data_IF_461756957279
#
_entry.id   IF_461756957279
#
_cell.length_a   1.000
_cell.length_b   1.000
_cell.length_c   1.000
_cell.angle_alpha   90.00
_cell.angle_beta   90.00
_cell.angle_gamma   90.00
#
_symmetry.space_group_name_H-M   'P 1'
#
loop_
_entity.id
_entity.type
_entity.pdbx_description
1 polymer ?
#
# COMPACT_ATOMS: atom_id res chain seq x y z
N UNK A 1 7.38 7.43 28.93
CA UNK A 1 6.64 7.49 27.59
C UNK A 1 7.79 8.24 26.59
N UNK A 2 8.61 6.91 26.35
CA UNK A 2 10.01 7.76 24.98
C UNK A 2 8.88 7.09 24.01
N UNK A 3 9.27 8.77 23.24
CA UNK A 3 8.36 8.54 21.40
C UNK A 3 10.14 8.18 20.58
N UNK A 4 9.85 7.77 20.04
CA UNK A 4 10.56 7.15 18.54
C UNK A 4 10.12 7.10 17.00
N UNK A 5 10.34 8.68 16.28
CA UNK A 5 10.09 8.71 15.18
C UNK A 5 10.93 8.16 14.11
N UNK A 6 10.24 7.29 13.56
CA UNK A 6 11.12 6.64 12.50
C UNK A 6 10.88 7.11 11.07
N UNK A 7 11.81 8.09 10.13
CA UNK A 7 11.57 8.93 9.37
C UNK A 7 12.19 8.07 8.03
N UNK A 8 11.60 8.44 6.82
CA UNK A 8 11.84 8.62 5.52
C UNK A 8 12.94 9.53 4.59
N UNK A 9 12.28 10.50 5.44
CA UNK A 9 12.89 11.77 5.19
C UNK A 9 12.76 12.72 6.68
N UNK A 10 13.72 13.60 7.05
CA UNK A 10 13.96 13.99 8.48
C UNK A 10 13.11 15.27 8.63
N UNK A 11 12.71 16.26 7.07
CA UNK A 11 12.16 17.09 7.19
C UNK A 11 10.82 17.02 7.25
N UNK A 12 10.09 16.04 7.18
CA UNK A 12 8.66 15.18 7.12
C UNK A 12 8.54 15.03 8.43
N UNK A 13 9.47 14.68 9.01
CA UNK A 13 9.87 14.25 10.71
C UNK A 13 9.56 15.47 11.29
N UNK A 14 10.20 16.73 11.14
CA UNK A 14 9.52 17.63 11.87
C UNK A 14 8.85 18.41 11.55
N UNK A 15 8.36 18.63 10.51
CA UNK A 15 7.09 18.84 10.39
C UNK A 15 5.71 17.99 11.11
N UNK A 16 5.94 16.97 11.30
CA UNK A 16 4.74 16.18 11.93
C UNK A 16 5.31 16.81 13.56
N UNK A 17 6.50 16.51 14.45
CA UNK A 17 7.19 16.73 15.38
C UNK A 17 6.51 18.13 15.66
N UNK A 18 6.43 19.09 15.01
CA UNK A 18 6.38 20.65 15.26
C UNK A 18 5.11 21.17 15.32
N UNK A 19 4.33 20.56 14.50
CA UNK A 19 2.70 20.63 14.48
C UNK A 19 2.35 19.79 15.23
N UNK A 20 2.27 18.81 16.18
CA UNK A 20 1.61 17.58 17.11
C UNK A 20 2.52 18.10 18.30
N UNK A 21 1.54 17.22 19.44
CA UNK A 21 2.15 17.13 20.79
C UNK A 21 3.47 16.76 20.82
N UNK A 22 4.01 15.60 20.12
CA UNK A 22 4.82 15.12 19.97
C UNK A 22 6.45 16.25 20.31
N UNK A 23 6.08 17.53 19.89
CA UNK A 23 7.42 18.98 20.08
C UNK A 23 7.32 18.71 21.41
N UNK A 24 6.22 18.67 22.31
CA UNK A 24 6.10 18.71 24.10
C UNK A 24 6.84 17.51 24.77
N UNK A 25 6.96 16.03 23.83
CA UNK A 25 7.56 15.40 24.51
C UNK A 25 9.12 14.53 24.33
N UNK A 26 9.69 13.82 25.61
CA UNK A 26 10.87 13.09 25.08
C UNK A 26 10.98 12.38 23.78
N UNK A 27 11.37 12.53 22.64
CA UNK A 27 11.43 11.34 21.80
C UNK A 27 12.86 11.65 21.14
N UNK A 28 13.13 10.43 20.20
CA UNK A 28 14.02 10.11 19.32
C UNK A 28 14.13 10.38 17.78
N UNK A 29 14.63 11.02 16.85
CA UNK A 29 14.26 10.41 16.00
C UNK A 29 15.46 9.55 15.20
N UNK A 30 14.85 8.28 14.62
CA UNK A 30 15.40 7.49 13.78
C UNK A 30 15.18 7.89 12.40
N UNK A 31 16.12 7.29 11.34
CA UNK A 31 16.41 6.85 9.82
C UNK A 31 15.71 5.19 9.94
N UNK A 32 14.51 5.25 9.11
CA UNK A 32 14.27 4.44 8.36
C UNK A 32 14.48 3.44 7.34
N UNK A 33 15.10 2.85 7.01
CA UNK A 33 15.74 1.87 6.10
C UNK A 33 14.65 0.96 5.46
N UNK A 34 13.96 1.58 4.65
CA UNK A 34 12.76 1.05 3.57
C UNK A 34 12.96 -0.85 3.82
N UNK A 35 14.06 -1.23 2.93
CA UNK A 35 14.00 -2.67 3.05
C UNK A 35 15.61 -3.10 2.75
N UNK A 36 15.91 -4.48 2.61
CA UNK A 36 17.07 -5.13 2.64
C UNK A 36 16.96 -4.97 0.94
N UNK A 37 16.01 -5.10 0.15
CA UNK A 37 16.02 -4.46 -1.25
C UNK A 37 17.38 -3.73 -1.59
N UNK A 38 16.61 -2.20 -0.48
CA UNK A 38 17.12 -1.03 -1.24
C UNK A 38 18.33 -0.44 -0.12
N UNK A 39 18.16 -0.87 1.05
CA UNK A 39 19.18 -0.48 2.10
C UNK A 39 20.25 -1.53 2.94
N UNK A 40 20.74 -2.26 2.01
CA UNK A 40 21.24 -3.89 2.54
C UNK A 40 22.35 -3.77 3.90
N UNK A 41 22.83 -2.89 3.83
CA UNK A 41 24.12 -2.62 4.70
C UNK A 41 23.29 -1.95 6.64
N UNK A 42 22.31 -1.60 6.33
CA UNK A 42 21.78 -1.42 7.43
C UNK A 42 20.04 -1.44 7.62
N UNK A 43 19.28 -2.26 7.00
CA UNK A 43 18.18 -2.80 7.18
C UNK A 43 18.00 -3.77 8.51
N UNK A 44 18.91 -4.83 8.53
CA UNK A 44 19.23 -5.66 9.63
C UNK A 44 18.98 -5.13 11.02
N UNK A 45 19.78 -3.32 11.38
CA UNK A 45 19.46 -2.91 12.31
C UNK A 45 18.03 -2.30 12.39
N UNK A 46 16.51 -2.08 11.41
CA UNK A 46 15.71 -2.43 12.13
C UNK A 46 15.05 -3.59 13.07
N UNK A 47 14.36 -2.28 13.75
CA UNK A 47 13.55 -2.89 14.89
C UNK A 47 12.56 -4.88 14.31
N UNK A 48 11.92 -5.71 14.74
CA UNK A 48 11.48 -6.89 14.15
C UNK A 48 9.87 -6.00 14.04
N UNK A 49 8.79 -5.31 14.90
CA UNK A 49 8.17 -4.81 15.41
C UNK A 49 7.83 -3.38 14.20
N UNK A 50 8.75 -3.44 13.80
CA UNK A 50 9.18 -1.90 12.71
C UNK A 50 9.13 -2.71 10.92
N UNK A 51 9.89 -4.02 10.99
CA UNK A 51 10.06 -4.55 9.88
C UNK A 51 8.52 -5.13 9.61
N UNK A 52 7.67 -5.44 10.75
CA UNK A 52 6.37 -6.63 10.48
C UNK A 52 5.30 -5.35 9.57
N UNK A 53 5.80 -3.86 9.93
CA UNK A 53 4.95 -2.71 8.80
C UNK A 53 5.86 -2.19 7.43
N UNK A 54 6.75 -2.76 7.25
CA UNK A 54 7.63 -2.33 6.16
C UNK A 54 7.60 -3.98 5.13
N UNK A 55 7.11 -4.55 5.52
CA UNK A 55 6.96 -6.25 4.85
C UNK A 55 6.45 -6.09 3.36
N UNK A 56 5.57 -5.03 2.87
CA UNK A 56 5.14 -4.91 1.68
C UNK A 56 5.83 -3.64 1.02
N UNK A 57 6.12 -2.49 1.73
CA UNK A 57 6.80 -1.35 1.13
C UNK A 57 6.63 -0.22 2.41
N UNK A 58 7.66 0.86 2.47
CA UNK A 58 7.87 1.38 4.00
C UNK A 58 7.43 2.78 3.52
N UNK A 59 6.01 3.23 4.48
CA UNK A 59 5.36 4.37 4.50
C UNK A 59 6.66 5.21 4.66
N UNK A 60 5.75 6.92 5.48
CA UNK A 60 7.42 7.86 5.25
C UNK A 60 7.34 8.52 6.37
N UNK A 61 6.20 7.97 7.46
CA UNK A 61 7.41 7.91 8.78
C UNK A 61 6.38 6.83 9.64
N UNK A 62 6.64 6.52 11.21
CA UNK A 62 6.04 5.59 12.01
C UNK A 62 6.53 6.21 13.24
N UNK A 63 5.58 6.58 14.36
CA UNK A 63 5.97 7.08 15.11
C UNK A 63 5.61 5.60 17.06
N UNK A 64 6.39 5.46 17.26
CA UNK A 64 6.04 4.67 18.09
C UNK A 64 6.22 5.37 19.72
N UNK A 65 5.67 4.73 20.72
CA UNK A 65 5.66 4.82 22.02
C UNK A 65 6.18 3.70 23.13
N UNK A 66 7.20 3.54 23.85
CA UNK A 66 8.06 2.06 24.34
C UNK A 66 8.08 1.35 23.44
N UNK A 67 8.33 1.14 22.71
CA UNK A 67 8.73 0.45 21.36
C UNK A 67 7.37 -0.23 20.68
N UNK A 68 6.03 0.44 21.02
CA UNK A 68 4.83 -0.14 20.17
C UNK A 68 4.20 0.92 19.12
N UNK A 69 4.27 0.74 17.77
CA UNK A 69 3.90 1.39 17.02
C UNK A 69 2.51 2.24 17.41
N UNK A 70 2.56 3.59 16.80
CA UNK A 70 1.22 3.56 17.48
C UNK A 70 0.47 4.91 16.61
N UNK A 71 0.92 5.11 15.21
CA UNK A 71 0.42 5.66 13.93
C UNK A 71 1.64 5.29 12.59
N UNK A 72 0.96 5.05 11.41
CA UNK A 72 1.99 5.85 10.19
C UNK A 72 1.57 6.76 9.67
N UNK A 73 2.43 7.50 8.81
CA UNK A 73 2.26 8.48 7.67
C UNK A 73 2.50 7.80 6.47
N UNK A 74 1.98 8.03 5.68
CA UNK A 74 2.49 8.13 4.13
C UNK A 74 1.59 9.24 3.20
N UNK A 75 2.92 9.90 2.43
CA UNK A 75 2.61 11.17 1.50
C UNK A 75 2.85 10.86 0.39
N UNK A 76 1.74 11.81 -0.56
CA UNK A 76 1.74 11.39 -2.28
C UNK A 76 1.69 12.67 -2.75
N UNK A 77 2.01 13.05 -3.49
CA UNK A 77 2.17 14.38 -4.29
C UNK A 77 1.33 13.75 -6.48
N UNK A 78 0.91 12.72 -6.26
CA UNK A 78 0.88 12.36 -7.68
C UNK A 78 -0.68 12.36 -8.14
N UNK A 79 -0.92 12.53 -9.33
CA UNK A 79 -2.05 12.69 -10.16
C UNK A 79 -3.01 11.39 -9.81
N UNK A 80 -4.59 11.96 -9.29
CA UNK A 80 -5.10 10.67 -8.41
C UNK A 80 -6.37 10.00 -9.43
N UNK A 81 -6.12 10.13 -11.02
CA UNK A 81 -7.00 9.00 -11.54
C UNK A 81 -6.80 7.71 -11.82
N UNK A 82 -8.03 6.80 -11.52
CA UNK A 82 -7.57 5.79 -11.91
C UNK A 82 -6.96 4.83 -10.90
N UNK A 83 -5.64 4.69 -10.72
CA UNK A 83 -5.15 3.32 -10.40
C UNK A 83 -4.06 3.79 -9.67
N UNK A 84 -3.91 5.55 -9.27
CA UNK A 84 -2.67 5.82 -9.25
C UNK A 84 -3.10 6.33 -7.63
N UNK A 85 -4.29 6.82 -7.31
CA UNK A 85 -4.58 7.16 -6.02
C UNK A 85 -3.97 5.80 -4.89
N UNK A 86 -4.91 4.28 -5.36
CA UNK A 86 -3.92 3.40 -5.07
C UNK A 86 -2.62 2.78 -4.78
N UNK A 87 -1.66 3.39 -5.67
CA UNK A 87 -0.04 3.04 -6.05
C UNK A 87 0.74 2.62 -4.47
N UNK A 88 0.09 3.60 -3.38
CA UNK A 88 0.59 3.45 -1.96
C UNK A 88 -0.17 2.58 -0.90
N UNK A 89 -1.42 2.53 -1.38
CA UNK A 89 -2.26 1.31 -0.60
C UNK A 89 -1.50 0.38 -0.06
N UNK A 90 -0.90 -0.02 -0.66
CA UNK A 90 -0.15 -1.73 0.22
C UNK A 90 0.41 -1.18 1.80
N UNK A 91 1.25 -0.12 2.00
CA UNK A 91 2.14 0.72 2.75
C UNK A 91 0.77 0.93 4.07
N UNK A 92 -0.26 1.30 4.02
CA UNK A 92 -1.32 1.58 4.48
C UNK A 92 -2.22 0.26 5.32
N UNK A 93 -2.18 -0.71 3.90
CA UNK A 93 -2.66 -2.25 4.77
C UNK A 93 -1.96 -2.87 5.21
N UNK A 94 -0.55 -2.70 5.29
CA UNK A 94 0.33 -3.07 6.14
C UNK A 94 0.67 -3.02 7.36
N UNK A 95 0.49 -1.22 7.79
CA UNK A 95 0.05 -0.97 8.61
C UNK A 95 -0.90 -1.12 9.76
N UNK A 96 -1.85 -1.24 8.96
CA UNK A 96 -3.72 -1.40 9.85
C UNK A 96 -3.25 -3.16 9.74
N UNK A 97 -2.87 -3.56 8.86
CA UNK A 97 -2.91 -5.37 9.53
C UNK A 97 -2.10 -6.00 10.53
N UNK A 98 -0.96 -4.94 10.83
CA UNK A 98 -0.05 -4.66 12.18
C UNK A 98 -0.56 -4.30 13.02
N UNK A 99 -2.12 -3.65 13.16
CA UNK A 99 -2.77 -2.91 14.62
C UNK A 99 -2.25 -1.30 14.27
N UNK A 100 -1.48 -0.59 13.70
CA UNK A 100 -1.01 0.61 13.67
C UNK A 100 -1.73 1.41 12.54
N UNK A 101 -2.80 2.47 13.34
CA UNK A 101 -3.25 3.42 12.44
C UNK A 101 -2.82 4.08 11.68
N UNK A 102 -2.90 4.44 9.97
CA UNK A 102 -2.41 4.77 9.27
C UNK A 102 -2.92 6.33 8.83
N UNK A 103 -2.14 7.29 8.55
CA UNK A 103 -2.53 8.50 8.05
C UNK A 103 -2.14 8.38 6.30
N UNK A 104 -3.00 9.11 5.16
CA UNK A 104 -2.38 9.33 4.20
C UNK A 104 -2.43 10.45 3.46
N UNK A 105 -2.05 11.28 3.31
CA UNK A 105 -1.47 12.78 2.50
C UNK A 105 -2.02 12.18 1.38
N UNK A 106 -2.74 12.75 0.54
CA UNK A 106 -2.89 12.53 -0.56
C UNK A 106 -3.47 14.05 -1.60
N UNK A 107 -3.04 14.48 -3.04
CA UNK A 107 -4.12 15.90 -3.29
C UNK A 107 -5.59 15.50 -3.64
N UNK A 108 -6.47 16.38 -3.25
CA UNK A 108 -7.91 16.22 -3.93
C UNK A 108 -7.62 15.82 -5.77
N UNK A 109 -7.08 16.85 -6.07
CA UNK A 109 -6.34 17.01 -7.59
C UNK A 109 -5.28 17.66 -7.43
N UNK A 110 -4.20 16.98 -8.85
CA UNK A 110 -2.93 17.38 -9.10
C UNK A 110 -3.18 18.04 -10.63
N UNK A 111 -2.51 18.82 -11.09
CA UNK A 111 -2.52 19.80 -12.46
C UNK A 111 -1.89 18.81 -13.00
N UNK A 112 -2.33 18.25 -14.38
CA UNK A 112 -1.59 17.50 -15.38
C UNK A 112 -1.62 18.34 -16.58
N UNK A 113 -0.65 18.16 -17.57
CA UNK A 113 -0.14 19.15 -18.85
C UNK A 113 0.20 18.01 -19.70
N UNK A 114 -0.29 18.13 -20.91
CA UNK A 114 -0.26 17.20 -21.86
C UNK A 114 0.01 17.85 -23.14
N UNK A 115 1.17 17.32 -24.06
CA UNK A 115 1.26 18.03 -25.37
C UNK A 115 -0.08 18.57 -26.38
N UNK A 116 -0.14 19.63 -26.59
CA UNK A 116 -0.80 20.16 -27.23
C UNK A 116 -2.69 20.49 -26.73
N UNK A 117 -2.43 19.95 -25.05
CA UNK A 117 -4.26 20.47 -24.41
C UNK A 117 -3.82 21.25 -23.18
N UNK A 118 -4.46 22.11 -23.30
CA UNK A 118 -4.68 23.06 -21.64
C UNK A 118 -4.32 22.31 -20.73
N UNK A 119 -3.88 22.99 -19.42
CA UNK A 119 -3.66 21.97 -18.04
C UNK A 119 -4.96 21.82 -17.40
N UNK A 120 -4.88 20.67 -17.26
CA UNK A 120 -6.23 20.37 -16.27
C UNK A 120 -5.67 19.55 -14.84
N UNK A 121 -7.03 19.53 -14.27
CA UNK A 121 -7.28 19.23 -12.91
C UNK A 121 -7.40 17.25 -12.72
N UNK A 122 -6.64 17.14 -12.67
CA UNK A 122 -6.54 15.50 -12.58
C UNK A 122 -7.26 14.92 -10.90
N UNK A 123 -8.46 14.67 -10.49
CA UNK A 123 -9.16 14.61 -9.59
C UNK A 123 -8.63 13.17 -9.23
N UNK A 124 -8.71 13.07 -7.53
CA UNK A 124 -8.86 11.59 -6.72
C UNK A 124 -9.84 10.87 -7.14
N UNK A 125 -9.34 9.33 -7.69
CA UNK A 125 -10.65 8.54 -7.45
C UNK A 125 -11.05 8.14 -6.45
N UNK A 126 -12.50 8.44 -6.34
CA UNK A 126 -13.34 8.71 -4.93
C UNK A 126 -13.19 7.04 -4.27
N UNK A 127 -12.80 6.25 -5.35
CA UNK A 127 -13.19 4.76 -4.70
C UNK A 127 -11.88 3.94 -3.38
N UNK A 128 -10.59 5.18 -3.32
CA UNK A 128 -9.93 5.10 -2.41
C UNK A 128 -10.51 5.60 -0.76
N UNK A 129 -11.57 6.53 -1.12
CA UNK A 129 -12.19 6.41 0.55
C UNK A 129 -12.86 4.92 0.73
N UNK A 130 -13.50 4.23 -0.24
CA UNK A 130 -14.31 2.99 0.14
C UNK A 130 -13.09 1.93 0.31
N UNK A 131 -11.88 2.08 -0.12
CA UNK A 131 -10.95 1.15 -0.02
C UNK A 131 -10.18 1.54 1.60
N UNK A 132 -10.07 2.56 2.00
CA UNK A 132 -9.51 2.65 3.37
C UNK A 132 -11.07 2.46 4.51
N UNK A 133 -12.27 2.69 4.11
CA UNK A 133 -13.07 2.43 4.56
C UNK A 133 -13.11 0.57 5.23
N UNK A 134 -13.29 -0.16 4.11
CA UNK A 134 -13.54 -1.87 4.44
C UNK A 134 -12.06 -2.20 5.18
N UNK A 135 -10.82 -1.27 4.93
CA UNK A 135 -9.54 -1.94 5.33
C UNK A 135 -9.30 -1.83 7.28
N UNK A 136 -10.12 -0.36 7.29
CA UNK A 136 -10.83 -0.12 8.88
C UNK A 136 -11.95 -1.11 9.44
N UNK A 137 -12.94 -1.37 8.70
CA UNK A 137 -13.94 -2.10 9.02
C UNK A 137 -13.63 -3.20 9.17
N UNK A 138 -12.17 -4.30 8.02
CA UNK A 138 -12.20 -5.40 8.74
C UNK A 138 -10.78 -5.54 9.99
N UNK A 139 -10.27 -4.55 9.67
CA UNK A 139 -9.32 -4.49 10.81
C UNK A 139 -9.61 -4.08 12.39
N UNK A 140 -10.52 -3.31 12.31
CA UNK A 140 -10.70 -2.08 13.65
C UNK A 140 -9.70 -1.34 14.13
N UNK A 141 -8.93 -0.78 12.98
CA UNK A 141 -8.13 0.01 13.36
C UNK A 141 -7.76 1.72 12.02
N UNK A 142 -7.93 2.72 12.66
CA UNK A 142 -8.21 3.20 11.78
C UNK A 142 -7.31 3.30 10.01
N UNK A 143 -7.88 4.41 9.56
CA UNK A 143 -6.81 4.69 8.08
C UNK A 143 -7.35 5.53 7.47
N UNK A 144 -7.20 6.73 8.00
CA UNK A 144 -7.61 8.14 7.47
C UNK A 144 -7.06 8.92 6.74
N UNK A 145 -7.75 9.24 5.39
CA UNK A 145 -7.61 10.35 4.52
C UNK A 145 -7.23 11.82 4.66
N UNK A 146 -6.40 12.68 4.35
CA UNK A 146 -6.17 13.84 4.42
C UNK A 146 -5.86 14.47 3.03
N UNK A 147 -6.30 15.66 3.00
CA UNK A 147 -5.77 16.07 1.09
C UNK A 147 -4.87 16.77 1.49
N UNK A 148 -3.62 16.21 0.60
CA UNK A 148 -3.22 17.46 0.40
C UNK A 148 -2.80 18.79 -0.49
N UNK A 149 -2.48 19.92 0.43
CA UNK A 149 -3.16 21.40 -0.01
C UNK A 149 -3.15 21.78 -1.39
N UNK A 150 -4.03 22.08 -2.29
CA UNK A 150 -3.79 22.54 -3.57
C UNK A 150 -4.51 23.83 -3.91
N UNK A 151 -4.31 24.07 -5.23
CA UNK A 151 -5.35 25.49 -5.79
C UNK A 151 -6.63 24.60 -6.27
N UNK A 152 -7.01 23.53 -6.47
CA UNK A 152 -7.89 22.98 -6.97
C UNK A 152 -9.33 24.03 -6.57
N UNK A 153 -9.73 23.77 -5.50
CA UNK A 153 -10.78 24.64 -5.20
C UNK A 153 -10.96 25.77 -5.10
N UNK A 154 -9.63 26.61 -5.19
CA UNK A 154 -9.72 27.97 -5.23
C UNK A 154 -9.36 28.64 -7.18
N UNK A 155 -8.80 27.45 -7.88
CA UNK A 155 -8.62 27.49 -9.02
C UNK A 155 -9.22 26.41 -9.51
N UNK A 156 -10.65 26.01 -9.86
CA UNK A 156 -11.21 25.42 -10.74
C UNK A 156 -10.76 25.01 -12.24
N UNK A 157 -10.45 25.99 -13.05
CA UNK A 157 -9.68 26.39 -14.06
C UNK A 157 -7.69 26.38 -13.67
N UNK A 158 -7.46 24.91 -13.55
CA UNK A 158 -6.29 25.03 -13.91
C UNK A 158 -5.24 25.57 -14.66
N UNK A 159 -5.37 26.39 -15.56
CA UNK A 159 -4.55 27.62 -16.21
C UNK A 159 -4.66 28.88 -15.40
N UNK A 160 -5.57 28.85 -14.36
CA UNK A 160 -5.33 30.15 -13.72
C UNK A 160 -4.21 29.91 -12.12
N UNK A 161 -4.31 28.34 -12.19
CA UNK A 161 -3.23 28.23 -10.94
C UNK A 161 -2.04 29.17 -11.24
N UNK A 162 -1.31 29.55 -10.32
CA UNK A 162 -0.07 30.30 -10.47
C UNK A 162 1.20 28.75 -10.07
N UNK A 163 0.61 27.80 -9.69
CA UNK A 163 1.55 26.46 -8.62
C UNK A 163 1.50 25.72 -9.93
N UNK A 164 1.43 26.20 -11.31
CA UNK A 164 1.65 25.24 -12.55
C UNK A 164 2.56 24.17 -12.62
N UNK A 165 3.97 25.03 -12.35
CA UNK A 165 5.17 24.08 -12.36
C UNK A 165 5.42 22.30 -11.18
N UNK A 166 4.18 23.09 -9.92
CA UNK A 166 3.80 22.40 -8.83
C UNK A 166 2.94 21.39 -8.91
N UNK A 167 2.23 21.18 -9.95
CA UNK A 167 1.33 21.07 -10.29
C UNK A 167 -0.10 21.35 -9.55
N UNK A 168 0.18 22.78 -9.06
CA UNK A 168 -1.41 23.06 -8.15
C UNK A 168 -0.74 22.73 -6.69
N UNK A 169 -0.02 21.91 -6.56
CA UNK A 169 0.49 21.65 -5.07
C UNK A 169 0.83 22.55 -4.15
N UNK A 170 0.37 23.15 -2.86
CA UNK A 170 0.74 23.78 -1.93
C UNK A 170 2.10 23.20 -0.82
N UNK A 171 3.36 23.90 -1.22
CA UNK A 171 4.15 22.98 0.00
C UNK A 171 4.51 24.12 1.18
N UNK A 172 4.95 23.72 2.35
CA UNK A 172 5.15 24.09 3.37
C UNK A 172 6.92 25.54 2.88
N UNK A 173 6.01 26.53 3.26
CA UNK A 173 7.58 27.54 2.60
C UNK A 173 8.48 27.41 3.77
N UNK A 174 8.20 27.07 4.88
CA UNK A 174 9.74 26.60 5.83
C UNK A 174 10.24 25.73 5.06
N UNK A 175 11.65 25.90 5.25
CA UNK A 175 12.74 25.10 4.91
C UNK A 175 13.57 24.22 5.89
N UNK A 176 12.80 24.07 6.63
CA UNK A 176 13.47 22.89 8.11
C UNK A 176 12.36 22.01 7.66
N UNK A 177 10.69 22.18 6.42
CA UNK A 177 9.72 21.17 5.94
C UNK A 177 9.70 21.10 4.88
N UNK A 178 11.12 20.92 4.10
CA UNK A 178 10.87 20.96 2.44
C UNK A 178 10.32 19.87 1.82
N UNK A 179 9.73 20.17 1.49
CA UNK A 179 8.38 18.63 0.11
C UNK A 179 7.50 18.76 1.28
N UNK A 180 6.62 19.22 2.46
CA UNK A 180 6.05 18.74 2.75
C UNK A 180 4.78 19.79 2.61
N UNK A 181 3.50 19.47 3.28
CA UNK A 181 2.37 19.74 2.40
C UNK A 181 2.16 21.15 3.28
N UNK A 182 1.47 22.57 2.69
CA UNK A 182 1.31 23.76 3.46
C UNK A 182 0.56 23.14 5.01
N UNK A 183 1.30 23.48 6.12
CA UNK A 183 1.22 23.03 7.62
C UNK A 183 -0.19 23.75 8.20
N UNK A 184 -0.12 25.06 7.31
CA UNK A 184 -1.25 26.11 7.96
C UNK A 184 -2.92 25.73 7.65
N UNK A 185 -2.83 24.57 6.44
CA UNK A 185 -4.16 24.69 5.71
C UNK A 185 -4.83 23.73 6.49
N UNK A 186 -6.35 23.53 6.65
CA UNK A 186 -7.06 23.18 7.32
C UNK A 186 -7.31 21.93 7.33
N UNK A 187 -6.72 21.13 6.14
CA UNK A 187 -6.72 19.53 6.21
C UNK A 187 -5.73 18.64 6.71
N UNK A 188 -4.75 19.98 7.33
CA UNK A 188 -3.63 19.65 7.87
C UNK A 188 -3.37 19.49 9.25
N UNK A 189 -4.27 21.02 9.49
CA UNK A 189 -4.71 21.06 11.37
C UNK A 189 -5.24 20.15 11.91
N UNK A 190 -6.90 19.92 11.16
CA UNK A 190 -7.29 18.54 11.05
C UNK A 190 -6.41 17.10 11.26
N UNK A 191 -5.48 16.86 10.73
CA UNK A 191 -4.83 16.00 10.57
C UNK A 191 -3.76 15.30 11.69
N UNK A 192 -3.17 16.29 12.19
CA UNK A 192 -2.30 16.90 13.40
C UNK A 192 -3.37 16.82 14.52
N UNK A 193 -4.66 17.69 14.46
CA UNK A 193 -5.42 17.49 15.61
C UNK A 193 -5.66 15.80 15.93
N UNK A 194 -5.81 14.49 14.96
CA UNK A 194 -6.23 13.56 14.48
C UNK A 194 -5.15 12.74 15.23
N UNK A 195 -4.01 13.20 15.00
CA UNK A 195 -2.20 12.16 15.49
C UNK A 195 -2.50 13.24 17.21
N UNK A 196 -2.50 14.02 17.59
CA UNK A 196 -2.88 14.20 18.95
C UNK A 196 -4.13 13.11 19.83
N UNK A 197 -5.20 13.08 19.19
CA UNK A 197 -5.96 12.84 20.34
C UNK A 197 -5.73 10.94 20.01
N UNK A 198 -4.98 10.30 19.15
CA UNK A 198 -4.57 9.38 18.80
C UNK A 198 -3.50 9.04 19.93
N UNK A 199 -2.51 10.03 19.98
CA UNK A 199 -1.02 10.03 21.14
C UNK A 199 -1.98 10.42 22.51
N UNK A 200 -3.22 10.91 22.76
CA UNK A 200 -3.65 11.36 23.82
C UNK A 200 -4.67 10.06 24.31
N UNK A 201 -4.86 8.99 23.45
CA UNK A 201 -5.38 7.75 24.11
C UNK A 201 -4.84 6.69 24.01
N UNK A 202 -3.51 6.60 24.00
CA UNK A 202 -2.51 5.94 23.93
C UNK A 202 -1.63 6.16 25.31
N UNK A 203 -1.35 7.52 25.80
CA UNK A 203 -0.99 7.68 26.35
C UNK A 203 -2.01 7.61 27.93
N UNK A 204 -3.16 7.51 27.75
CA UNK A 204 -4.06 7.42 28.58
C UNK A 204 -4.46 6.10 29.26
N UNK A 205 -4.44 5.18 28.02
CA UNK A 205 -5.05 3.71 27.73
C UNK A 205 -3.57 2.44 27.64
N UNK A 206 -2.54 3.56 27.47
CA UNK A 206 -1.63 2.21 27.01
C UNK A 206 -1.88 1.60 25.62
N UNK A 207 -0.98 0.83 24.80
CA UNK A 207 -1.23 0.77 23.65
C UNK A 207 -1.93 -0.85 22.96
N UNK A 208 -2.69 -1.37 23.84
CA UNK A 208 -3.71 -2.46 23.78
C UNK A 208 -4.71 -1.98 24.05
N UNK A 209 -5.11 -1.40 25.20
CA UNK A 209 -6.85 -1.05 25.17
C UNK A 209 -7.18 0.66 24.32
N UNK A 210 -6.00 1.25 24.18
CA UNK A 210 -6.09 2.76 23.23
C UNK A 210 -6.63 1.60 22.23
N UNK A 211 -6.07 1.00 21.23
CA UNK A 211 -6.06 0.45 20.05
C UNK A 211 -7.82 -0.08 19.93
N UNK A 212 -8.48 -0.72 21.26
CA UNK A 212 -9.87 -0.46 21.15
C UNK A 212 -10.60 0.62 21.02
N UNK A 213 -10.49 1.82 21.24
CA UNK A 213 -10.69 3.27 21.74
C UNK A 213 -10.84 4.17 20.50
N UNK A 214 -9.34 3.41 19.40
CA UNK A 214 -9.50 4.82 18.54
C UNK A 214 -10.84 4.63 17.63
N UNK A 215 -11.35 3.95 17.01
CA UNK A 215 -12.51 4.21 16.02
C UNK A 215 -13.71 5.07 17.04
N UNK A 216 -13.94 4.97 18.37
CA UNK A 216 -14.87 5.41 19.25
C UNK A 216 -14.24 7.10 19.40
N UNK A 217 -13.26 7.42 18.65
CA UNK A 217 -12.95 8.44 18.93
C UNK A 217 -13.42 9.43 18.02
N UNK A 218 -13.98 10.58 18.38
CA UNK A 218 -15.38 11.57 17.78
C UNK A 218 -14.09 12.76 16.68
N UNK A 219 -12.95 12.42 16.87
CA UNK A 219 -11.76 13.32 15.11
C UNK A 219 -11.79 12.12 14.62
N UNK A 220 -11.93 10.86 14.88
CA UNK A 220 -11.60 10.02 14.09
C UNK A 220 -12.91 9.53 13.17
N UNK A 221 -13.94 9.30 13.74
CA UNK A 221 -15.61 8.87 13.40
C UNK A 221 -16.06 10.28 12.54
N UNK A 222 -15.84 10.92 12.94
CA UNK A 222 -16.04 12.42 12.28
C UNK A 222 -15.47 12.28 10.80
N UNK A 223 -13.52 12.01 10.81
CA UNK A 223 -12.92 12.15 9.53
C UNK A 223 -13.44 11.19 8.98
N UNK A 224 -13.77 9.17 9.32
CA UNK A 224 -14.31 8.83 8.48
C UNK A 224 -15.64 9.05 7.59
N UNK A 225 -17.07 9.89 8.72
CA UNK A 225 -17.69 10.33 8.19
C UNK A 225 -17.25 11.54 6.57
N UNK A 226 -16.77 12.40 6.81
CA UNK A 226 -16.31 12.64 5.76
C UNK A 226 -15.70 11.89 4.60
N UNK A 227 -14.55 11.19 4.94
CA UNK A 227 -14.32 9.85 3.81
C UNK A 227 -15.37 9.15 2.87
N UNK A 228 -16.59 9.13 3.37
CA UNK A 228 -17.71 8.40 2.93
C UNK A 228 -18.75 9.49 2.48
N UNK A 229 -18.74 10.67 2.76
CA UNK A 229 -19.20 11.97 2.20
C UNK A 229 -18.92 12.34 1.13
N UNK A 230 -17.11 12.09 1.02
CA UNK A 230 -16.63 11.70 -0.11
C UNK A 230 -16.55 11.47 -1.25
N UNK A 231 -16.90 9.90 -1.01
CA UNK A 231 -16.88 8.80 -1.80
C UNK A 231 -18.43 9.17 -2.67
N UNK A 232 -19.12 9.34 -1.51
CA UNK A 232 -20.53 9.77 -2.36
C UNK A 232 -20.79 11.01 -3.19
N UNK A 233 -20.22 12.02 -2.78
CA UNK A 233 -20.10 13.18 -3.53
C UNK A 233 -19.28 13.61 -4.73
N UNK A 234 -18.03 13.11 -4.85
CA UNK A 234 -17.51 12.79 -5.71
C UNK A 234 -17.89 11.29 -7.13
N UNK A 235 -19.36 11.04 -6.80
CA UNK A 235 -20.23 10.35 -7.43
C UNK A 235 -19.63 8.43 -7.57
N UNK A 236 -18.41 8.18 -6.28
CA UNK A 236 -18.05 7.31 -6.18
C UNK A 236 -19.01 6.05 -6.38
N UNK A 237 -18.27 4.97 -6.97
CA UNK A 237 -19.07 3.59 -7.23
C UNK A 237 -18.43 2.42 -7.56
N UNK A 238 -18.56 1.21 -7.32
CA UNK A 238 -17.97 0.07 -7.92
C UNK A 238 -17.59 -0.36 -9.18
N UNK A 239 -17.98 0.54 -10.34
CA UNK A 239 -17.77 0.31 -12.20
C UNK A 239 -16.22 0.89 -12.01
N UNK A 240 -15.65 1.80 -11.05
CA UNK A 240 -14.28 2.65 -11.30
C UNK A 240 -13.13 1.86 -10.86
N UNK A 241 -12.11 2.52 -11.94
CA UNK A 241 -10.99 1.79 -11.92
C UNK A 241 -10.39 1.44 -10.31
N UNK A 242 -9.68 0.66 -9.48
CA UNK A 242 -9.18 -0.59 -10.39
C UNK A 242 -10.12 -1.72 -10.08
N UNK A 243 -11.89 -1.45 -9.81
CA UNK A 243 -12.58 -2.60 -10.28
C UNK A 243 -13.32 -3.16 -11.46
N UNK A 244 -13.19 -1.99 -12.37
CA UNK A 244 -13.72 -1.68 -13.76
C UNK A 244 -12.84 -2.83 -14.58
N UNK A 245 -11.52 -3.06 -14.27
CA UNK A 245 -10.74 -3.77 -14.84
C UNK A 245 -11.14 -5.52 -14.24
N UNK A 246 -11.67 -5.43 -13.49
CA UNK A 246 -12.06 -6.99 -12.62
C UNK A 246 -12.88 -7.36 -13.71
N UNK A 247 -13.08 -9.06 -13.37
CA UNK A 247 -14.39 -10.30 -13.80
C UNK A 247 -14.18 -11.04 -12.94
N UNK A 248 -15.42 -11.53 -12.25
CA UNK A 248 -15.54 -12.09 -11.60
C UNK A 248 -16.72 -13.65 -11.97
N UNK A 249 -15.81 -14.78 -11.99
CA UNK A 249 -16.01 -16.16 -12.95
C UNK A 249 -16.02 -17.10 -11.81
N UNK A 250 -16.69 -18.14 -11.64
CA UNK A 250 -16.28 -19.63 -11.07
C UNK A 250 -14.84 -20.01 -11.06
N UNK A 251 -14.38 -20.29 -10.02
CA UNK A 251 -13.22 -20.92 -9.74
C UNK A 251 -12.99 -22.39 -10.91
N UNK A 252 -13.28 -22.96 -10.59
CA UNK A 252 -13.35 -23.87 -12.07
C UNK A 252 -12.86 -23.30 -13.16
N UNK A 253 -13.21 -22.54 -13.33
CA UNK A 253 -12.52 -22.02 -14.86
C UNK A 253 -11.02 -21.52 -14.72
N UNK A 254 -10.90 -21.27 -13.26
CA UNK A 254 -9.19 -20.81 -12.64
C UNK A 254 -8.67 -22.06 -13.00
N UNK A 255 -9.09 -23.54 -12.23
CA UNK A 255 -8.38 -24.98 -12.18
C UNK A 255 -8.69 -25.28 -13.43
N UNK A 256 -9.40 -25.45 -13.92
CA UNK A 256 -9.14 -25.86 -15.64
C UNK A 256 -8.35 -25.55 -15.91
N UNK A 257 -8.06 -24.21 -16.15
CA UNK A 257 -6.98 -23.46 -16.84
C UNK A 257 -5.28 -23.67 -16.52
N UNK A 258 -5.41 -24.03 -15.18
CA UNK A 258 -4.66 -24.44 -14.68
C UNK A 258 -3.65 -26.13 -14.58
N UNK A 259 -4.78 -26.97 -14.54
CA UNK A 259 -4.70 -28.30 -15.06
C UNK A 259 -3.95 -28.56 -15.81
N UNK A 260 -3.34 -27.58 -16.84
CA UNK A 260 -2.37 -28.40 -17.90
C UNK A 260 -1.05 -28.30 -17.01
N UNK A 261 -0.58 -27.46 -16.00
CA UNK A 261 0.55 -27.65 -15.17
C UNK A 261 0.33 -28.97 -14.07
N UNK A 262 -0.89 -29.22 -13.89
CA UNK A 262 -0.71 -31.19 -13.12
C UNK A 262 -0.20 -31.75 -13.97
N UNK A 263 0.25 -33.00 -13.30
CA UNK A 263 1.06 -34.59 -13.67
C UNK A 263 0.20 -35.39 -13.05
N UNK A 264 1.00 -36.66 -12.78
CA UNK A 264 0.39 -38.19 -12.35
C UNK A 264 1.11 -37.49 -10.53
N UNK A 265 2.34 -36.86 -10.51
CA UNK A 265 2.41 -36.57 -9.37
C UNK A 265 2.12 -35.58 -8.59
N UNK A 266 1.57 -34.82 -9.51
CA UNK A 266 1.22 -33.25 -8.65
C UNK A 266 -0.35 -32.64 -9.22
N UNK A 267 -0.83 -31.95 -8.22
CA UNK A 267 -2.47 -31.87 -8.28
C UNK A 267 -2.40 -30.11 -7.58
N UNK A 268 -3.03 -29.24 -8.14
CA UNK A 268 -3.24 -27.95 -7.13
C UNK A 268 -3.79 -28.37 -5.96
N UNK A 269 -3.65 -28.17 -5.29
CA UNK A 269 -3.82 -28.11 -3.38
C UNK A 269 -5.57 -27.38 -3.56
N UNK A 270 -5.65 -27.54 -2.06
CA UNK A 270 -6.76 -26.76 -1.84
C UNK A 270 -7.46 -25.58 -1.50
N UNK A 271 -6.30 -24.64 -1.58
CA UNK A 271 -6.89 -23.09 -1.06
C UNK A 271 -7.14 -22.79 -1.95
N UNK A 272 -6.99 -22.63 -3.62
CA UNK A 272 -7.72 -22.19 -4.36
C UNK A 272 -9.45 -22.81 -4.67
N UNK A 273 -8.97 -24.41 -4.29
CA UNK A 273 -10.30 -24.83 -4.38
C UNK A 273 -11.25 -24.70 -3.30
N UNK A 274 -11.14 -24.08 -2.44
CA UNK A 274 -12.17 -24.04 -1.19
C UNK A 274 -13.15 -22.46 -1.58
N UNK A 275 -13.05 -21.69 -2.58
CA UNK A 275 -13.67 -20.60 -2.77
C UNK A 275 -14.50 -21.06 -4.12
N UNK A 276 -15.85 -20.47 -4.01
CA UNK A 276 -16.55 -20.79 -5.43
C UNK A 276 -16.01 -20.47 -6.61
N UNK A 277 -15.89 -18.67 -6.24
CA UNK A 277 -15.87 -17.91 -7.24
C UNK A 277 -14.59 -17.19 -7.08
N UNK A 278 -13.70 -16.44 -8.37
CA UNK A 278 -12.60 -15.74 -8.12
C UNK A 278 -12.68 -14.64 -8.95
N UNK A 279 -12.07 -13.71 -8.18
CA UNK A 279 -11.74 -12.32 -8.91
C UNK A 279 -10.57 -12.19 -9.79
N UNK A 280 -10.67 -11.76 -11.06
CA UNK A 280 -9.91 -12.07 -12.10
C UNK A 280 -9.52 -9.97 -12.20
N UNK A 281 -8.49 -9.64 -11.70
CA UNK A 281 -7.67 -8.49 -12.36
C UNK A 281 -6.91 -8.16 -13.64
N UNK A 282 -7.69 -7.96 -14.63
CA UNK A 282 -6.86 -8.06 -15.52
C UNK A 282 -5.94 -6.84 -16.17
N UNK A 283 -5.03 -6.82 -16.57
CA UNK A 283 -3.56 -6.05 -16.69
C UNK A 283 -3.13 -5.83 -17.97
N UNK A 284 -3.37 -5.51 -18.98
CA UNK A 284 -3.07 -5.47 -20.63
C UNK A 284 -1.84 -4.78 -20.63
N UNK A 285 -0.78 -4.93 -19.94
CA UNK A 285 0.53 -4.03 -19.90
C UNK A 285 1.58 -5.20 -19.53
N UNK A 286 2.99 -4.19 -20.15
CA UNK A 286 4.33 -5.44 -19.74
C UNK A 286 4.27 -5.39 -18.02
N UNK A 287 4.50 -6.15 -17.60
CA UNK A 287 5.32 -6.35 -16.60
C UNK A 287 6.03 -5.32 -15.39
N UNK A 288 5.36 -4.89 -14.89
CA UNK A 288 6.31 -3.32 -14.01
C UNK A 288 5.11 -3.67 -12.71
N UNK A 289 6.09 -2.41 -11.63
CA UNK A 289 5.50 -2.28 -10.20
C UNK A 289 4.30 -1.24 -11.09
N UNK A 290 4.56 -0.12 -10.45
CA UNK A 290 3.65 0.41 -9.83
C UNK A 290 2.96 0.76 -11.26
N UNK A 291 1.12 1.02 -11.49
CA UNK A 291 0.93 1.43 -10.06
C UNK A 291 -0.19 0.20 -9.76
N UNK A 292 -0.11 -1.27 -10.09
CA UNK A 292 -0.55 -2.50 -10.47
C UNK A 292 -0.37 -2.92 -8.68
N UNK A 293 0.44 -2.82 -8.17
CA UNK A 293 0.94 -3.42 -6.66
C UNK A 293 -0.55 -2.98 -5.65
N UNK A 294 -0.72 -1.57 -5.52
CA UNK A 294 -0.88 -1.03 -4.77
C UNK A 294 -2.88 -0.72 -5.39
N UNK A 295 -3.34 -1.01 -6.49
CA UNK A 295 -4.82 -1.96 -7.06
C UNK A 295 -4.98 -3.11 -6.63
N UNK A 296 -3.98 -3.76 -6.75
CA UNK A 296 -4.10 -5.11 -6.30
C UNK A 296 -4.46 -5.46 -5.11
N UNK A 297 -3.98 -4.49 -4.18
CA UNK A 297 -4.07 -4.43 -2.61
C UNK A 297 -5.52 -4.32 -2.22
N UNK A 298 -6.07 -3.05 -2.96
CA UNK A 298 -7.08 -2.12 -2.63
C UNK A 298 -8.37 -3.06 -3.11
N UNK A 299 -7.96 -3.90 -4.42
CA UNK A 299 -9.45 -4.70 -5.19
C UNK A 299 -9.42 -6.05 -3.73
N UNK A 300 -8.35 -6.54 -3.12
CA UNK A 300 -8.33 -7.39 -2.10
C UNK A 300 -9.71 -6.73 -1.25
N UNK A 301 -9.04 -5.74 -0.20
CA UNK A 301 -10.14 -5.32 0.26
C UNK A 301 -11.57 -4.72 0.09
N UNK A 302 -11.87 -4.23 -1.52
CA UNK A 302 -12.78 -3.79 -2.01
C UNK A 302 -14.21 -5.22 -2.31
N UNK A 303 -13.23 -6.48 -2.62
CA UNK A 303 -14.27 -7.42 -3.21
C UNK A 303 -13.80 -8.83 -2.24
N UNK A 304 -12.68 -9.18 -2.24
CA UNK A 304 -12.04 -10.40 -1.98
C UNK A 304 -12.24 -10.77 -0.59
N UNK A 305 -11.84 -9.99 0.65
CA UNK A 305 -11.87 -10.06 2.08
C UNK A 305 -12.71 -9.96 3.05
N UNK A 306 -12.72 -10.86 3.72
CA UNK A 306 -13.99 -10.76 4.86
C UNK A 306 -13.08 -11.00 5.96
N UNK A 307 -12.20 -11.82 6.14
CA UNK A 307 -11.33 -11.31 7.65
C UNK A 307 -9.83 -10.65 7.35
N UNK A 308 -9.11 -10.82 8.93
CA UNK A 308 -7.44 -10.34 8.70
C UNK A 308 -7.00 -11.34 7.83
N UNK A 309 -6.85 -12.77 7.32
CA UNK A 309 -5.85 -13.76 6.85
C UNK A 309 -6.57 -13.46 5.29
N UNK A 310 -5.46 -13.63 4.58
CA UNK A 310 -5.67 -14.23 3.19
C UNK A 310 -6.61 -15.42 3.15
N UNK A 311 -6.75 -16.45 3.90
CA UNK A 311 -7.60 -17.19 4.14
C UNK A 311 -8.98 -16.96 4.17
N UNK A 312 -9.05 -16.32 4.78
CA UNK A 312 -10.75 -15.45 5.60
C UNK A 312 -11.01 -14.62 4.02
N UNK A 313 -10.65 -15.06 2.86
CA UNK A 313 -11.41 -14.21 1.83
C UNK A 313 -12.29 -15.26 1.07
N UNK A 314 -13.74 -14.57 0.87
CA UNK A 314 -14.61 -14.73 -0.17
C UNK A 314 -14.33 -15.46 -1.49
N UNK A 315 -13.29 -14.62 -1.90
CA UNK A 315 -12.68 -15.45 -3.36
C UNK A 315 -11.59 -15.47 -3.79
N UNK A 316 -11.23 -16.20 -4.58
CA UNK A 316 -9.62 -15.84 -5.07
C UNK A 316 -9.44 -14.62 -5.43
N UNK A 317 -8.03 -14.37 -5.66
CA UNK A 317 -7.65 -13.11 -6.29
C UNK A 317 -6.63 -13.57 -6.97
N UNK A 318 -6.62 -13.37 -8.05
CA UNK A 318 -5.97 -13.72 -9.63
C UNK A 318 -5.53 -12.38 -10.37
N UNK A 319 -3.68 -11.67 -10.19
CA UNK A 319 -3.47 -10.88 -10.60
C UNK A 319 -3.07 -11.21 -12.68
N UNK A 320 -3.95 -11.23 -13.57
CA UNK A 320 -3.51 -11.54 -14.92
C UNK A 320 -2.91 -10.57 -15.90
N UNK A 321 -2.00 -10.79 -16.18
CA UNK A 321 -1.01 -9.86 -16.95
C UNK A 321 -1.83 -9.96 -18.72
N UNK A 322 -2.81 -10.18 -18.64
CA UNK A 322 -3.57 -9.89 -19.92
C UNK A 322 -4.84 -9.92 -19.96
N UNK A 323 -5.65 -9.24 -20.96
CA UNK A 323 -7.30 -9.83 -21.02
C UNK A 323 -7.55 -11.14 -20.99
N UNK A 324 -8.81 -11.21 -20.48
CA UNK A 324 -9.49 -12.65 -20.64
C UNK A 324 -10.28 -12.97 -21.29
N UNK A 325 -10.23 -13.92 -22.11
CA UNK A 325 -11.86 -14.75 -23.25
C UNK A 325 -11.62 -16.01 -21.78
N UNK A 326 -12.89 -15.60 -22.45
CA UNK A 326 -13.60 -16.71 -21.36
C UNK A 326 -14.05 -18.25 -21.91
N UNK A 327 -14.00 -19.21 -22.20
CA UNK A 327 -14.53 -20.15 -22.49
C UNK A 327 -15.52 -21.13 -21.81
N UNK A 328 -16.81 -20.96 -22.09
CA UNK A 328 -17.95 -21.25 -21.65
C UNK A 328 -18.19 -23.01 -21.44
N UNK A 329 -17.66 -23.35 -22.62
CA UNK A 329 -17.95 -24.77 -23.35
C UNK A 329 -17.09 -25.53 -22.73
N UNK A 330 -16.14 -25.29 -22.54
CA UNK A 330 -14.82 -26.01 -21.34
C UNK A 330 -14.80 -25.60 -20.34
N UNK A 331 -15.33 -24.91 -19.90
CA UNK A 331 -15.31 -23.42 -18.59
C UNK A 331 -13.69 -23.30 -18.14
N UNK A 332 -12.73 -22.86 -18.94
CA UNK A 332 -11.95 -22.68 -19.03
C UNK A 332 -11.56 -20.95 -19.46
N UNK A 333 -10.11 -20.44 -19.29
CA UNK A 333 -9.67 -19.12 -19.34
C UNK A 333 -8.36 -18.94 -20.92
N UNK A 334 -8.65 -18.23 -21.41
CA UNK A 334 -7.72 -17.51 -22.81
C UNK A 334 -7.09 -16.57 -22.41
N UNK A 335 -5.29 -16.79 -22.08
CA UNK A 335 -4.36 -14.93 -22.08
C UNK A 335 -4.56 -14.61 -23.38
N UNK A 336 -4.84 -14.08 -24.06
CA UNK A 336 -4.72 -13.28 -25.70
C UNK A 336 -3.69 -12.43 -25.60
N UNK A 337 -3.38 -11.80 -24.21
CA UNK A 337 -2.32 -10.99 -23.85
C UNK A 337 -0.90 -11.26 -24.84
N UNK A 338 0.11 -10.17 -25.09
CA UNK A 338 1.19 -10.58 -25.46
C UNK A 338 2.32 -9.99 -24.79
N UNK A 339 1.84 -9.26 -23.67
CA UNK A 339 3.08 -7.96 -23.65
C UNK A 339 3.34 -8.56 -21.80
N UNK A 340 2.47 -9.14 -21.06
CA UNK A 340 3.15 -9.51 -20.12
C UNK A 340 4.26 -10.77 -20.16
N UNK A 341 4.98 -10.99 -19.36
CA UNK A 341 5.65 -12.40 -19.79
C UNK A 341 6.23 -12.56 -18.63
N UNK A 342 5.95 -14.48 -17.87
CA UNK A 342 6.50 -14.73 -16.62
C UNK A 342 8.39 -15.15 -16.07
N UNK A 343 8.65 -14.99 -17.59
CA UNK A 343 10.27 -14.64 -17.41
C UNK A 343 10.50 -12.98 -17.25
N UNK A 344 9.94 -11.94 -17.49
CA UNK A 344 9.87 -10.77 -16.53
C UNK A 344 9.84 -10.53 -15.17
N UNK A 345 8.90 -11.50 -14.57
CA UNK A 345 8.56 -11.75 -13.36
C UNK A 345 10.03 -12.77 -12.64
N UNK A 346 10.18 -13.34 -13.44
CA UNK A 346 11.32 -14.47 -12.44
C UNK A 346 12.74 -14.02 -12.84
N UNK A 347 12.73 -12.84 -14.02
CA UNK A 347 14.41 -12.31 -13.86
C UNK A 347 14.36 -11.36 -12.64
N UNK A 348 13.30 -10.46 -12.36
CA UNK A 348 12.75 -9.76 -11.23
C UNK A 348 13.40 -10.30 -9.63
N UNK A 349 12.77 -11.22 -9.38
CA UNK A 349 13.24 -12.21 -8.78
C UNK A 349 14.61 -12.93 -8.95
N UNK A 350 15.41 -13.08 -9.90
CA UNK A 350 16.33 -13.71 -9.60
C UNK A 350 17.24 -12.66 -9.71
N UNK A 351 17.24 -11.36 -9.94
CA UNK A 351 17.82 -9.95 -9.58
C UNK A 351 18.21 -9.41 -7.87
N UNK A 352 17.37 -10.40 -7.16
CA UNK A 352 16.96 -9.97 -5.74
C UNK A 352 18.22 -11.08 -5.49
N UNK A 353 18.46 -12.09 -6.19
CA UNK A 353 19.51 -13.18 -5.47
C UNK A 353 20.62 -12.55 -4.99
N UNK A 354 21.60 -11.45 -5.82
CA UNK A 354 22.89 -10.67 -5.61
C UNK A 354 22.46 -9.91 -4.31
N UNK A 355 21.22 -10.35 -3.78
CA UNK A 355 21.39 -9.60 -2.24
C UNK A 355 21.21 -10.38 -1.40
N UNK A 356 21.03 -11.96 -1.54
CA UNK A 356 21.00 -12.60 -0.37
C UNK A 356 21.72 -13.81 -0.26
N UNK A 357 22.16 -12.96 1.48
CA UNK A 357 23.73 -13.76 1.47
C UNK A 357 23.50 -14.95 2.09
N UNK A 358 22.67 -16.05 1.90
CA UNK A 358 22.57 -16.99 2.91
C UNK A 358 22.98 -18.72 1.90
N UNK A 359 23.40 -18.28 1.03
CA UNK A 359 24.20 -19.03 0.77
C UNK A 359 25.86 -18.86 0.60
N UNK A 360 26.20 -18.13 0.99
CA UNK A 360 27.35 -17.71 1.68
C UNK A 360 28.36 -18.91 2.51
N UNK A 361 29.49 -19.30 2.67
CA UNK A 361 30.18 -20.21 3.54
C UNK A 361 30.48 -18.97 4.52
N UNK A 362 30.32 -19.09 5.90
CA UNK A 362 30.93 -18.24 6.88
C UNK A 362 31.83 -17.44 6.98
N UNK A 363 33.35 -18.73 6.39
CA UNK A 363 34.06 -17.82 6.39
C UNK A 363 34.51 -16.72 5.12
N UNK A 364 33.61 -16.50 4.42
CA UNK A 364 33.22 -15.69 3.54
C UNK A 364 32.24 -14.09 3.70
N UNK A 365 31.62 -14.97 4.89
CA UNK A 365 31.03 -13.61 5.36
C UNK A 365 31.57 -12.78 6.31
N UNK A 366 31.54 -11.13 5.37
CA UNK A 366 32.17 -10.01 6.28
C UNK A 366 31.53 -9.52 7.64
N UNK A 367 32.73 -9.51 8.39
CA UNK A 367 31.85 -9.18 9.83
C UNK A 367 30.40 -8.46 10.41
N UNK A 368 30.35 -6.75 9.31
CA UNK A 368 29.18 -6.36 9.59
C UNK A 368 28.24 -6.81 8.83
N UNK A 369 28.38 -7.79 7.55
CA UNK A 369 27.17 -8.64 7.27
C UNK A 369 26.76 -9.97 8.08
N UNK A 370 27.24 -10.39 9.16
CA UNK A 370 27.16 -11.48 10.35
C UNK A 370 25.50 -11.06 10.76
N UNK A 371 25.50 -9.44 11.29
CA UNK A 371 23.57 -9.71 11.66
C UNK A 371 22.34 -9.71 10.25
N UNK A 372 22.97 -9.04 9.40
CA UNK A 372 22.49 -9.02 8.29
C UNK A 372 22.21 -11.06 7.67
N UNK A 373 23.06 -11.40 8.08
CA UNK A 373 23.13 -13.13 7.49
C UNK A 373 22.28 -13.48 8.48
N UNK A 374 22.54 -12.81 9.57
CA UNK A 374 21.03 -13.73 11.20
C UNK A 374 20.09 -13.32 10.75
N UNK A 375 19.42 -12.26 10.52
CA UNK A 375 18.04 -11.48 9.59
C UNK A 375 17.41 -12.46 8.77
N UNK A 376 18.55 -12.48 8.03
CA UNK A 376 17.77 -13.64 6.64
C UNK A 376 17.63 -14.78 6.25
N UNK A 377 18.41 -15.56 8.10
CA UNK A 377 17.81 -17.00 8.56
C UNK A 377 16.68 -16.67 8.92
N UNK A 378 16.36 -15.83 9.36
CA UNK A 378 14.37 -15.77 9.95
C UNK A 378 13.64 -15.28 9.56
N UNK A 379 13.59 -14.48 8.45
CA UNK A 379 13.14 -14.09 7.31
C UNK A 379 13.05 -15.01 6.09
N UNK A 380 14.45 -15.47 5.27
CA UNK A 380 14.25 -15.75 4.42
C UNK A 380 14.64 -14.53 3.50
N UNK A 381 14.34 -14.22 1.95
CA UNK A 381 14.76 -13.59 1.35
C UNK A 381 13.66 -12.52 1.53
N UNK A 382 12.66 -12.46 2.20
CA UNK A 382 11.29 -11.57 2.04
C UNK A 382 11.79 -10.18 1.74
N UNK A 383 12.60 -9.46 2.59
CA UNK A 383 13.16 -8.05 2.69
C UNK A 383 14.06 -7.73 1.53
N UNK A 384 14.89 -8.96 1.11
CA UNK A 384 15.58 -8.47 -0.11
C UNK A 384 15.09 -8.60 -1.56
N UNK A 385 13.70 -9.14 -1.75
CA UNK A 385 13.15 -9.01 -2.89
C UNK A 385 12.30 -7.30 -3.16
N UNK A 386 12.60 -7.17 -4.49
CA UNK A 386 12.21 -5.42 -4.56
C UNK A 386 10.22 -5.56 -4.18
N UNK A 387 9.24 -4.31 -3.87
CA UNK A 387 8.62 -4.28 -3.59
C UNK A 387 7.28 -4.70 -4.01
N UNK A 388 7.41 -4.72 -5.37
CA UNK A 388 6.36 -5.42 -6.32
C UNK A 388 5.80 -6.86 -6.16
N UNK A 389 7.31 -7.36 -6.58
CA UNK A 389 7.17 -9.11 -5.50
C UNK A 389 6.35 -9.33 -4.64
N UNK A 390 7.26 -8.25 -3.53
CA UNK A 390 6.66 -8.73 -1.74
C UNK A 390 4.99 -8.38 -2.56
N UNK A 391 4.26 -7.56 -2.79
CA UNK A 391 2.87 -6.95 -2.79
C UNK A 391 2.20 -8.16 -3.94
N UNK A 392 2.22 -8.74 -5.08
CA UNK A 392 2.29 -9.23 -5.90
C UNK A 392 2.13 -10.59 -5.28
N UNK A 393 3.07 -11.12 -4.96
CA UNK A 393 2.82 -12.40 -3.98
C UNK A 393 1.81 -12.50 -2.93
N UNK A 394 1.95 -11.44 -1.64
CA UNK A 394 1.09 -11.47 -0.79
C UNK A 394 -0.18 -11.03 -1.20
N UNK A 395 -0.52 -10.72 -2.26
CA UNK A 395 -2.17 -10.17 -2.30
C UNK A 395 -2.82 -11.20 -3.40
N UNK A 396 -2.16 -11.80 -4.73
CA UNK A 396 -2.51 -13.02 -5.44
C UNK A 396 -2.60 -13.97 -4.65
N UNK A 397 -3.50 -14.78 -4.97
CA UNK A 397 -3.68 -16.09 -4.89
C UNK A 397 -2.99 -16.92 -6.02
N UNK A 398 -3.22 -16.45 -7.60
CA UNK A 398 -2.50 -16.69 -8.75
C UNK A 398 -1.99 -15.29 -9.29
N UNK A 399 -0.80 -15.81 -10.06
CA UNK A 399 -0.23 -14.64 -11.20
C UNK A 399 -0.35 -15.41 -12.29
N UNK A 400 -1.29 -15.10 -13.27
CA UNK A 400 -1.07 -15.70 -14.74
C UNK A 400 -0.56 -14.31 -15.83
N UNK A 401 0.34 -15.59 -16.40
CA UNK A 401 0.91 -15.09 -17.97
C UNK A 401 0.44 -15.31 -18.74
N UNK A 402 0.35 -14.97 -20.28
CA UNK A 402 0.03 -15.78 -21.33
C UNK A 402 1.01 -16.64 -22.03
N UNK A 403 2.19 -16.61 -20.86
CA UNK A 403 3.09 -17.97 -21.34
C UNK A 403 3.64 -18.46 -20.14
N UNK A 404 2.68 -18.16 -18.78
CA UNK A 404 3.04 -19.04 -17.74
C UNK A 404 2.28 -18.90 -16.41
N UNK A 405 2.19 -19.68 -15.09
CA UNK A 405 1.09 -19.03 -14.44
C UNK A 405 2.21 -19.57 -13.01
N UNK A 406 1.88 -18.49 -11.85
CA UNK A 406 2.39 -18.66 -10.45
C UNK A 406 1.18 -19.04 -9.67
N UNK A 407 1.26 -19.84 -8.39
CA UNK A 407 0.00 -19.87 -7.62
C UNK A 407 0.35 -20.38 -6.11
N UNK A 408 -0.51 -20.34 -5.30
CA UNK A 408 -0.47 -20.17 -3.90
C UNK A 408 -1.13 -22.18 -3.55
N UNK A 409 0.06 -22.71 -3.39
CA UNK A 409 -1.01 -24.15 -3.14
C UNK A 409 -0.92 -24.25 -1.19
N UNK A 410 -1.84 -24.86 -0.67
CA UNK A 410 -1.93 -25.36 0.37
C UNK A 410 -2.64 -27.21 0.62
#
# INVERSE_FOLDING_TARGET
MNFRIWYSTEPFADFVIDNTELRNKTFVKKKMYESDANNAKNFHTMPDHIKKILYLDAPDLIVEIDHEPIFSVEVSTEAGTGHNAFQRFARLAASVENNVPAFYIYPEAAIITRQDTPPKWDKINPLVFKALDDVMSIYNIPALLYYYPSDYRTHPDASTSANQLTKGILHDPNRNYSGSPLGTDAEMADMFNAMNEIIAVFERHGTVKGREKLLGNRTVIARRTFMNQEFANKGGHLNMSPLSATIKIPTQYLLNYLSQFENANYSIGELLRSRDETIFYKVNAAFRGDPYPGALAAIDYLLCREGKSFEERRFNLVLAWSDINIDDANQTIELPGTKGKVDDFVRAVQASENKNILSKDYADIANHEIPRYYMQVRYGSTYSKVKHIRVFSYFADAILFPDGALWRDA
#
